data_IF_877142544799
#
_entry.id   IF_877142544799
#
_cell.length_a   1.000
_cell.length_b   1.000
_cell.length_c   1.000
_cell.angle_alpha   90.00
_cell.angle_beta   90.00
_cell.angle_gamma   90.00
#
_symmetry.space_group_name_H-M   'P 1'
#
loop_
_entity.id
_entity.type
_entity.pdbx_description
1 polymer ?
#
# COMPACT_ATOMS: atom_id res chain seq x y z
N UNK A 1 -23.30 -34.15 -4.51
CA UNK A 1 -22.62 -34.10 -5.94
C UNK A 1 -23.93 -33.33 -6.53
N UNK A 2 -24.14 -31.76 -6.33
CA UNK A 2 -25.67 -31.50 -7.21
C UNK A 2 -25.38 -29.45 -7.46
N UNK A 3 -25.79 -29.70 -8.70
CA UNK A 3 -25.19 -28.01 -9.33
C UNK A 3 -24.05 -27.46 -9.50
N UNK A 4 -22.84 -28.69 -10.45
CA UNK A 4 -21.46 -27.37 -10.94
C UNK A 4 -21.83 -26.92 -12.26
N UNK A 5 -22.58 -25.52 -11.38
CA UNK A 5 -23.06 -24.68 -12.80
C UNK A 5 -21.81 -23.63 -12.48
N UNK A 6 -21.75 -23.22 -13.74
CA UNK A 6 -20.69 -22.20 -13.79
C UNK A 6 -20.98 -20.65 -14.21
N UNK A 7 -20.76 -19.95 -13.20
CA UNK A 7 -21.66 -18.69 -13.09
C UNK A 7 -20.58 -17.41 -14.38
N UNK A 8 -21.62 -17.15 -15.66
CA UNK A 8 -20.65 -16.79 -17.00
C UNK A 8 -21.86 -14.98 -16.90
N UNK A 9 -21.00 -14.35 -17.05
CA UNK A 9 -21.38 -13.42 -17.40
C UNK A 9 -21.25 -12.99 -19.15
N UNK A 10 -22.49 -12.65 -19.39
CA UNK A 10 -22.53 -12.96 -21.02
C UNK A 10 -23.23 -11.71 -21.97
N UNK A 11 -22.96 -11.05 -22.68
CA UNK A 11 -23.81 -10.08 -23.10
C UNK A 11 -25.00 -10.65 -23.54
N UNK A 12 -26.20 -9.57 -23.60
CA UNK A 12 -27.61 -10.15 -24.11
C UNK A 12 -27.85 -10.95 -24.98
N UNK A 13 -26.98 -10.32 -26.34
CA UNK A 13 -27.14 -10.65 -27.31
C UNK A 13 -26.32 -12.31 -27.85
N UNK A 14 -25.47 -12.44 -26.67
CA UNK A 14 -25.02 -13.65 -26.29
C UNK A 14 -25.42 -14.57 -25.66
N UNK A 15 -25.73 -14.37 -24.73
CA UNK A 15 -26.83 -15.19 -23.69
C UNK A 15 -28.42 -15.83 -24.38
N UNK A 16 -29.02 -14.72 -25.48
CA UNK A 16 -30.20 -15.10 -26.29
C UNK A 16 -29.92 -16.11 -26.76
N UNK A 17 -28.85 -16.09 -27.94
CA UNK A 17 -28.56 -16.95 -29.07
C UNK A 17 -28.17 -18.48 -28.28
N UNK A 18 -27.39 -18.86 -27.06
CA UNK A 18 -26.84 -19.75 -26.75
C UNK A 18 -28.03 -20.49 -25.44
N UNK A 19 -29.45 -19.65 -25.45
CA UNK A 19 -29.87 -20.01 -24.72
C UNK A 19 -30.00 -20.16 -23.37
N UNK A 20 -29.17 -19.20 -22.88
CA UNK A 20 -28.79 -18.96 -21.47
C UNK A 20 -29.71 -18.21 -20.98
N UNK A 21 -30.28 -18.16 -19.81
CA UNK A 21 -31.70 -17.32 -18.69
C UNK A 21 -30.64 -16.62 -17.92
N UNK A 22 -31.72 -15.45 -17.79
CA UNK A 22 -30.55 -14.47 -16.95
C UNK A 22 -30.76 -15.38 -15.32
N UNK A 23 -29.91 -15.67 -15.06
CA UNK A 23 -29.80 -16.57 -13.32
C UNK A 23 -29.14 -14.86 -12.60
N UNK A 24 -30.05 -14.57 -11.89
CA UNK A 24 -30.23 -13.24 -10.71
C UNK A 24 -29.23 -13.88 -9.59
N UNK A 25 -28.44 -12.91 -9.20
CA UNK A 25 -27.32 -13.44 -8.13
C UNK A 25 -28.53 -14.20 -6.93
N UNK A 26 -28.11 -15.46 -6.96
CA UNK A 26 -29.08 -16.22 -5.86
C UNK A 26 -28.94 -15.46 -4.74
N UNK A 27 -29.99 -15.65 -3.59
CA UNK A 27 -30.38 -15.07 -2.46
C UNK A 27 -29.24 -15.55 -1.79
N UNK A 28 -28.71 -16.53 -1.84
CA UNK A 28 -27.73 -17.10 -1.16
C UNK A 28 -26.25 -17.22 -1.77
N UNK A 29 -26.11 -16.70 -2.71
CA UNK A 29 -24.38 -16.03 -3.69
C UNK A 29 -24.59 -14.55 -2.68
N UNK A 30 -25.55 -13.93 -2.17
CA UNK A 30 -25.14 -12.23 -2.16
C UNK A 30 -25.00 -12.38 -0.34
N UNK A 31 -25.82 -13.58 0.13
CA UNK A 31 -25.18 -13.46 1.45
C UNK A 31 -23.60 -14.38 1.88
N UNK A 32 -23.58 -14.95 0.68
CA UNK A 32 -21.88 -15.57 1.01
C UNK A 32 -21.11 -14.48 0.86
N UNK A 33 -21.28 -13.57 -0.34
CA UNK A 33 -20.78 -12.76 -0.59
C UNK A 33 -20.32 -11.63 0.40
N UNK A 34 -21.59 -11.40 0.77
CA UNK A 34 -21.71 -10.75 2.10
C UNK A 34 -21.10 -10.90 3.37
N UNK A 35 -20.87 -12.02 3.96
CA UNK A 35 -20.11 -12.64 4.90
C UNK A 35 -18.91 -12.84 4.62
N UNK A 36 -18.62 -12.81 3.06
CA UNK A 36 -16.55 -13.39 3.70
C UNK A 36 -16.33 -11.83 2.92
N UNK A 37 -17.22 -10.93 2.54
CA UNK A 37 -16.29 -9.29 2.80
C UNK A 37 -16.24 -8.93 4.07
N UNK A 38 -17.39 -9.22 4.79
CA UNK A 38 -17.19 -8.94 6.17
C UNK A 38 -16.30 -9.41 6.89
N UNK A 39 -15.83 -10.65 6.77
CA UNK A 39 -14.99 -11.57 7.54
C UNK A 39 -14.21 -11.16 7.18
N UNK A 40 -13.18 -10.50 5.80
CA UNK A 40 -12.31 -10.18 5.56
C UNK A 40 -11.98 -8.63 5.66
N UNK A 41 -13.03 -7.86 5.80
CA UNK A 41 -13.02 -6.81 6.53
C UNK A 41 -12.79 -6.38 7.98
N UNK A 42 -12.96 -7.26 8.65
CA UNK A 42 -12.55 -7.43 10.06
C UNK A 42 -11.27 -7.88 10.21
N UNK A 43 -11.02 -8.74 9.30
CA UNK A 43 -9.13 -9.06 9.33
C UNK A 43 -8.95 -8.41 9.18
N UNK A 44 -8.68 -7.26 7.95
CA UNK A 44 -8.02 -6.52 7.45
C UNK A 44 -8.06 -5.47 8.44
N UNK A 45 -9.13 -5.37 9.20
CA UNK A 45 -8.96 -4.05 9.96
C UNK A 45 -7.52 -4.37 11.55
N UNK A 46 -8.19 -5.97 11.69
CA UNK A 46 -7.33 -6.58 12.32
C UNK A 46 -5.75 -6.30 12.45
N UNK A 47 -5.24 -6.64 11.21
CA UNK A 47 -4.03 -6.59 10.98
C UNK A 47 -3.49 -5.14 11.05
N UNK A 48 -3.91 -4.25 10.19
CA UNK A 48 -3.93 -2.47 10.34
C UNK A 48 -3.82 -2.52 11.87
N UNK A 49 -4.57 -2.06 13.02
CA UNK A 49 -4.74 -2.46 14.43
C UNK A 49 -3.42 -3.16 14.65
N UNK A 50 -2.82 -4.27 14.87
CA UNK A 50 -2.11 -4.79 15.21
C UNK A 50 -0.70 -4.31 14.88
N UNK A 51 -0.51 -3.75 12.72
CA UNK A 51 0.74 -3.23 12.78
C UNK A 51 0.69 -1.53 13.46
N UNK A 52 -0.21 -1.04 13.85
CA UNK A 52 -0.56 0.28 14.21
C UNK A 52 0.30 0.19 15.93
N UNK A 53 -0.36 -0.84 16.66
CA UNK A 53 0.92 -1.26 17.91
C UNK A 53 1.16 -1.39 17.47
N UNK A 54 2.64 -2.08 16.75
CA UNK A 54 3.79 -2.80 16.90
C UNK A 54 5.12 -2.14 16.14
N UNK A 55 4.40 -1.66 14.94
CA UNK A 55 4.96 -0.57 13.78
C UNK A 55 5.20 0.72 14.07
N UNK A 56 4.55 1.46 14.86
CA UNK A 56 4.86 2.73 15.37
C UNK A 56 6.22 2.87 15.83
N UNK A 57 6.28 4.21 15.48
CA UNK A 57 7.75 4.75 15.31
C UNK A 57 8.96 4.11 14.78
N UNK A 58 9.57 5.02 15.32
CA UNK A 58 11.27 3.97 14.75
C UNK A 58 11.58 3.01 14.90
N UNK A 59 11.54 3.05 15.83
CA UNK A 59 11.93 1.22 16.36
C UNK A 59 11.36 0.37 15.75
N UNK A 60 9.86 0.51 15.80
CA UNK A 60 8.50 -0.53 14.75
C UNK A 60 8.83 -0.57 14.03
N UNK A 61 9.01 0.50 12.71
CA UNK A 61 9.16 0.30 11.81
C UNK A 61 10.49 -0.24 11.10
N UNK A 62 11.49 -0.03 11.61
CA UNK A 62 13.01 -0.42 11.82
C UNK A 62 13.00 -2.23 11.32
N UNK A 63 12.34 -2.78 12.68
CA UNK A 63 11.62 -3.88 13.36
C UNK A 63 10.84 -4.75 11.87
N UNK A 64 9.65 -4.02 11.55
CA UNK A 64 9.35 -4.41 10.07
C UNK A 64 9.82 -4.69 9.31
N UNK A 65 10.70 -3.62 9.06
CA UNK A 65 11.80 -3.54 7.29
C UNK A 65 13.07 -4.03 7.93
N UNK A 66 12.83 -4.94 8.83
CA UNK A 66 14.52 -5.11 9.06
C UNK A 66 15.25 -6.23 8.13
N UNK A 67 14.22 -6.78 7.76
CA UNK A 67 14.63 -8.25 6.65
C UNK A 67 15.10 -7.22 5.10
N UNK A 68 14.66 -6.39 5.05
CA UNK A 68 14.44 -6.11 3.42
C UNK A 68 15.56 -5.50 3.08
N UNK A 69 15.56 -5.99 1.67
CA UNK A 69 17.50 -6.61 0.92
C UNK A 69 17.14 -5.36 0.26
N UNK A 70 16.19 -4.24 -0.08
CA UNK A 70 16.28 -3.29 -0.81
C UNK A 70 16.36 -3.84 -2.62
N UNK A 71 15.80 -4.71 -3.02
CA UNK A 71 15.70 -5.52 -4.28
C UNK A 71 14.91 -4.70 -4.91
N UNK A 72 14.20 -3.66 -4.54
CA UNK A 72 13.16 -2.81 -5.36
C UNK A 72 11.98 -3.32 -5.96
N UNK A 73 11.81 -4.58 -5.83
CA UNK A 73 10.66 -5.08 -6.42
C UNK A 73 9.46 -4.65 -6.47
N UNK A 74 9.12 -4.48 -4.64
CA UNK A 74 7.73 -4.41 -4.19
C UNK A 74 7.46 -2.54 -5.06
N UNK A 75 8.85 -1.57 -5.03
CA UNK A 75 8.86 -0.51 -5.92
C UNK A 75 8.44 -0.07 -7.56
N UNK A 76 8.80 -1.70 -8.05
CA UNK A 76 8.85 -1.94 -9.85
C UNK A 76 7.83 -2.16 -10.07
N UNK A 77 6.89 -2.73 -9.46
CA UNK A 77 5.45 -3.46 -9.41
C UNK A 77 4.40 -2.06 -9.32
N UNK A 78 4.94 -1.43 -8.32
CA UNK A 78 3.55 -0.78 -8.13
C UNK A 78 3.16 0.96 -9.33
N UNK A 79 2.03 0.69 -9.75
CA UNK A 79 1.43 1.25 -10.72
C UNK A 79 1.68 2.53 -10.39
N UNK A 80 1.46 2.80 -9.24
CA UNK A 80 1.86 5.12 -8.50
C UNK A 80 2.96 4.80 -8.98
N UNK A 81 4.07 3.76 -8.86
CA UNK A 81 5.60 4.55 -8.60
C UNK A 81 5.73 4.97 -10.20
N UNK A 82 5.72 5.68 -10.44
CA UNK A 82 5.72 6.64 -11.72
C UNK A 82 7.03 7.12 -12.25
N UNK A 83 7.91 7.65 -11.23
CA UNK A 83 8.30 8.54 -11.20
C UNK A 83 9.71 8.28 -12.25
N UNK A 84 10.52 9.55 -13.07
CA UNK A 84 11.26 9.10 -14.37
C UNK A 84 12.74 8.79 -13.66
N UNK A 85 13.23 9.55 -12.58
CA UNK A 85 14.31 9.50 -11.49
C UNK A 85 13.80 8.80 -10.11
N UNK A 86 14.22 7.94 -9.93
CA UNK A 86 13.75 8.02 -7.76
C UNK A 86 15.61 7.84 -7.42
N UNK A 87 15.75 8.34 -6.62
CA UNK A 87 16.95 8.73 -5.43
C UNK A 87 17.60 7.35 -5.45
N UNK A 88 16.60 6.72 -4.78
CA UNK A 88 17.51 5.07 -4.78
C UNK A 88 18.01 4.17 -5.80
N UNK A 89 17.39 4.85 -6.88
CA UNK A 89 18.28 4.45 -8.61
C UNK A 89 19.29 5.16 -8.90
N UNK A 90 19.51 6.23 -8.00
CA UNK A 90 20.79 7.18 -8.35
C UNK A 90 22.31 6.54 -7.31
N UNK A 91 23.33 6.98 -7.42
CA UNK A 91 24.41 6.93 -6.93
C UNK A 91 24.57 7.66 -5.43
N UNK A 92 23.60 8.40 -5.38
CA UNK A 92 23.48 9.17 -4.04
C UNK A 92 23.71 8.22 -3.02
N UNK A 93 23.09 7.23 -2.71
CA UNK A 93 23.07 6.14 -1.73
C UNK A 93 24.45 5.00 -1.83
N UNK A 94 25.25 4.78 -3.05
CA UNK A 94 26.45 4.40 -3.49
C UNK A 94 27.80 5.00 -2.24
N UNK A 95 27.96 4.55 -1.44
CA UNK A 95 29.12 5.03 -0.61
C UNK A 95 30.20 4.48 -0.86
N UNK A 96 31.53 4.92 -0.59
CA UNK A 96 32.85 4.46 -0.50
C UNK A 96 32.70 3.57 0.17
N UNK A 97 33.72 2.08 0.21
CA UNK A 97 33.60 1.32 1.39
C UNK A 97 34.42 2.13 2.27
N UNK A 98 35.12 2.74 2.85
CA UNK A 98 35.75 3.73 3.87
C UNK A 98 34.02 4.30 4.54
N UNK A 99 33.40 4.42 4.09
CA UNK A 99 32.28 5.15 4.97
C UNK A 99 31.17 4.49 5.59
N UNK A 100 30.98 2.96 4.91
CA UNK A 100 31.00 1.87 5.60
C UNK A 100 31.17 1.20 6.94
N UNK A 101 32.58 0.89 6.71
CA UNK A 101 33.77 0.75 7.40
C UNK A 101 33.35 1.66 9.08
N UNK A 102 33.49 3.12 9.09
CA UNK A 102 33.23 4.31 9.45
C UNK A 102 31.98 3.99 10.06
N UNK A 103 30.84 3.45 9.66
CA UNK A 103 29.42 3.71 10.27
C UNK A 103 29.35 1.96 10.68
N UNK A 104 30.29 1.63 11.18
CA UNK A 104 30.24 -0.43 11.37
C UNK A 104 30.81 0.21 12.88
N UNK A 105 32.27 1.17 12.67
CA UNK A 105 32.94 1.64 13.72
C UNK A 105 31.93 1.89 15.08
N UNK A 106 31.36 3.11 14.45
CA UNK A 106 30.79 3.91 15.29
C UNK A 106 29.50 3.65 16.08
N UNK A 107 28.51 2.57 14.69
CA UNK A 107 27.47 1.78 15.37
C UNK A 107 27.70 0.65 16.52
N UNK A 108 28.81 -0.17 15.97
CA UNK A 108 28.63 -1.08 16.67
C UNK A 108 28.06 -2.56 15.52
N UNK A 109 27.34 -2.26 14.77
CA UNK A 109 27.19 -2.75 13.53
C UNK A 109 26.53 -2.07 12.54
N UNK A 110 25.95 -2.76 11.02
CA UNK A 110 25.85 -2.20 10.37
C UNK A 110 24.84 -3.11 8.92
N UNK A 111 23.02 -2.89 9.38
CA UNK A 111 22.45 -3.44 8.10
C UNK A 111 22.79 -3.46 6.83
N UNK A 112 22.74 -4.20 6.30
CA UNK A 112 23.26 -4.67 4.39
C UNK A 112 21.86 -4.95 3.99
N UNK A 113 21.44 -4.54 3.11
CA UNK A 113 22.16 -2.95 2.66
C UNK A 113 21.31 -1.75 4.14
N UNK A 114 22.30 -0.72 3.46
CA UNK A 114 21.40 0.22 4.36
C UNK A 114 20.71 0.94 4.01
N UNK A 115 20.08 2.13 4.92
CA UNK A 115 18.80 2.90 4.48
C UNK A 115 17.41 2.29 4.32
N UNK A 116 17.29 1.24 4.25
CA UNK A 116 16.30 0.11 4.05
C UNK A 116 14.89 1.67 4.82
N UNK A 117 15.37 1.51 5.71
CA UNK A 117 13.84 2.30 6.73
C UNK A 117 13.50 3.71 5.35
N UNK A 118 14.71 4.67 4.94
CA UNK A 118 14.92 5.53 5.01
C UNK A 118 14.08 5.46 3.23
N UNK A 119 14.29 4.08 2.72
CA UNK A 119 13.79 3.89 1.53
C UNK A 119 12.13 3.72 1.79
N UNK A 120 11.75 2.74 2.70
CA UNK A 120 10.21 2.45 2.47
C UNK A 120 9.66 4.19 3.10
N UNK A 121 9.93 4.85 3.80
CA UNK A 121 9.77 6.17 4.31
C UNK A 121 9.30 7.30 3.00
N UNK A 122 10.31 7.32 2.63
CA UNK A 122 10.66 8.52 1.04
C UNK A 122 9.75 7.69 0.15
N UNK A 123 9.67 6.43 0.07
CA UNK A 123 8.25 5.76 -0.92
C UNK A 123 6.90 6.09 -0.18
N UNK A 124 6.55 5.08 1.12
CA UNK A 124 5.39 5.98 1.66
C UNK A 124 5.10 7.56 1.34
N UNK A 125 5.75 8.21 1.61
CA UNK A 125 5.61 9.58 1.13
C UNK A 125 4.96 10.08 0.41
N UNK A 126 5.96 9.86 -0.80
CA UNK A 126 4.82 9.98 -2.23
C UNK A 126 4.44 9.81 -2.91
N UNK A 127 3.14 8.12 -1.94
CA UNK A 127 2.45 7.08 -2.23
C UNK A 127 1.03 7.31 -1.64
N UNK A 128 1.31 7.64 -0.33
CA UNK A 128 0.34 7.82 0.87
C UNK A 128 -1.17 8.27 0.36
N UNK A 129 -1.46 9.22 -0.13
CA UNK A 129 -2.44 10.06 -0.61
C UNK A 129 -2.65 8.85 -2.04
N UNK A 130 -2.36 8.15 -2.71
CA UNK A 130 -2.56 7.35 -4.09
C UNK A 130 -2.61 5.74 -4.10
N UNK A 131 -2.37 5.63 -2.76
CA UNK A 131 -2.04 4.00 -2.60
C UNK A 131 -3.98 3.55 -2.54
N UNK A 132 -4.39 2.78 -3.42
CA UNK A 132 -5.52 1.90 -3.35
C UNK A 132 -5.48 0.77 -2.91
N UNK A 133 -4.21 0.05 -1.92
CA UNK A 133 -4.18 -1.07 -1.21
C UNK A 133 -4.38 -2.38 -2.67
N UNK A 134 -3.73 -2.34 -3.52
CA UNK A 134 -3.83 -3.63 -4.30
C UNK A 134 -2.95 -4.70 -3.84
N UNK A 135 -2.11 -4.69 -2.59
CA UNK A 135 -1.39 -5.73 -2.36
C UNK A 135 0.14 -6.18 -3.23
N UNK A 136 -0.27 -5.63 -4.46
CA UNK A 136 1.19 -6.11 -5.55
C UNK A 136 2.48 -5.92 -4.59
N UNK A 137 2.87 -5.03 -3.49
CA UNK A 137 4.15 -4.97 -3.15
C UNK A 137 4.40 -6.16 -1.89
N UNK A 138 3.64 -6.51 -1.61
CA UNK A 138 3.39 -7.53 -0.76
C UNK A 138 4.05 -9.01 -1.42
N UNK A 139 2.84 -8.94 -2.20
CA UNK A 139 2.65 -10.36 -3.59
C UNK A 139 4.13 -10.80 -3.99
N UNK A 140 5.03 -8.94 -4.47
CA UNK A 140 6.41 -9.66 -5.20
C UNK A 140 7.61 -9.32 -4.03
N UNK A 141 7.47 -9.06 -2.62
CA UNK A 141 8.54 -9.24 -1.85
C UNK A 141 9.07 -10.68 -1.08
N UNK A 142 10.60 -10.86 -1.71
CA UNK A 142 11.08 -11.92 -2.01
C UNK A 142 11.75 -12.70 -0.34
N UNK A 143 11.28 -11.62 0.73
CA UNK A 143 11.63 -11.49 2.04
C UNK A 143 10.43 -11.56 3.27
N UNK A 144 9.24 -12.00 2.18
CA UNK A 144 7.67 -12.17 2.71
C UNK A 144 7.39 -10.56 4.38
N UNK A 145 7.66 -9.60 3.37
CA UNK A 145 7.51 -8.27 4.12
C UNK A 145 5.93 -7.83 3.59
N UNK A 146 5.26 -7.89 4.52
CA UNK A 146 3.55 -7.30 3.91
C UNK A 146 4.21 -5.83 4.22
N UNK A 147 4.90 -5.32 3.59
CA UNK A 147 5.09 -3.96 2.49
C UNK A 147 3.41 -3.36 2.40
N UNK A 148 2.17 -3.84 1.97
CA UNK A 148 1.12 -3.65 1.64
C UNK A 148 -0.12 -3.46 3.03
N UNK A 149 0.18 -3.70 4.28
CA UNK A 149 -0.52 -3.85 5.47
C UNK A 149 0.50 -2.41 5.74
N UNK A 150 1.66 -2.18 6.01
CA UNK A 150 2.14 -1.04 6.34
C UNK A 150 2.05 0.35 5.93
N UNK A 151 1.85 -0.18 4.32
CA UNK A 151 1.54 1.08 3.55
C UNK A 151 0.12 1.68 3.18
N UNK A 152 -0.88 0.46 3.72
CA UNK A 152 -2.45 0.97 3.85
C UNK A 152 -2.55 1.55 4.97
N UNK A 153 -1.94 0.81 6.56
CA UNK A 153 -2.44 1.71 7.54
C UNK A 153 -1.89 2.88 7.41
N UNK A 154 -0.68 3.31 6.92
CA UNK A 154 -0.86 4.68 7.02
C UNK A 154 -1.47 5.72 5.76
N UNK A 155 -1.75 5.08 4.54
CA UNK A 155 -2.41 5.49 3.74
C UNK A 155 -3.92 6.29 4.20
N UNK A 156 -4.94 5.47 5.10
CA UNK A 156 -6.07 5.28 5.22
C UNK A 156 -6.22 6.53 6.34
N UNK A 157 -4.88 6.48 7.32
CA UNK A 157 -5.17 7.80 8.24
C UNK A 157 -4.79 9.10 7.46
N UNK A 158 -4.08 9.24 6.38
CA UNK A 158 -3.79 10.34 5.56
C UNK A 158 -4.62 10.68 4.52
N UNK A 159 -5.17 9.77 3.73
CA UNK A 159 -6.65 9.62 2.85
C UNK A 159 -7.69 10.09 3.41
N UNK A 160 -7.98 9.84 4.96
CA UNK A 160 -9.22 10.28 5.85
C UNK A 160 -8.72 12.26 6.02
N UNK A 161 -7.58 12.31 6.55
CA UNK A 161 -7.00 13.39 6.93
C UNK A 161 -7.44 14.31 5.56
N UNK A 162 -7.43 14.44 4.46
CA UNK A 162 -7.47 15.02 3.13
C UNK A 162 -9.09 14.67 2.73
N UNK A 163 -10.10 13.81 3.40
CA UNK A 163 -11.30 13.16 2.72
C UNK A 163 -11.29 12.82 1.85
N UNK A 164 -10.41 12.05 1.08
CA UNK A 164 -9.58 12.16 -0.10
C UNK A 164 -9.83 10.34 -0.20
N UNK A 165 -10.59 9.99 -1.58
CA UNK A 165 -10.45 8.32 -2.07
C UNK A 165 -9.60 8.38 -3.29
N UNK A 166 -8.56 7.62 -3.24
CA UNK A 166 -7.93 7.40 -4.54
C UNK A 166 -8.86 7.02 -5.62
N UNK A 167 -8.90 7.44 -6.95
CA UNK A 167 -9.64 7.60 -7.98
C UNK A 167 -10.89 7.54 -7.80
N UNK A 168 -11.63 7.90 -6.99
CA UNK A 168 -13.18 8.41 -7.07
C UNK A 168 -13.86 9.15 -8.14
N UNK A 169 -13.20 9.86 -8.49
CA UNK A 169 -13.13 10.95 -9.40
C UNK A 169 -11.67 11.76 -9.89
N UNK A 170 -12.01 11.39 -11.17
CA UNK A 170 -10.86 11.90 -12.44
C UNK A 170 -10.55 13.43 -12.18
N UNK A 171 -11.57 13.89 -11.89
CA UNK A 171 -11.60 15.58 -11.98
C UNK A 171 -11.25 16.11 -10.75
N UNK A 172 -10.97 15.56 -9.63
CA UNK A 172 -10.80 15.51 -8.62
C UNK A 172 -9.02 15.85 -8.30
N UNK A 173 -8.02 16.90 -8.58
CA UNK A 173 -6.75 16.73 -7.66
C UNK A 173 -6.22 15.81 -6.72
N UNK A 174 -5.60 15.43 -6.69
CA UNK A 174 -4.88 14.84 -5.69
C UNK A 174 -4.30 15.82 -4.18
N UNK A 175 -4.14 15.84 -3.35
CA UNK A 175 -3.83 16.31 -2.18
C UNK A 175 -2.69 16.94 -2.19
N UNK A 176 -1.29 16.32 -2.94
CA UNK A 176 -0.26 16.98 -3.40
C UNK A 176 -0.09 17.65 -4.27
N UNK A 177 -0.82 17.64 -5.25
CA UNK A 177 -0.91 18.66 -6.42
C UNK A 177 -1.77 19.90 -6.64
N UNK A 178 -2.49 20.04 -5.42
CA UNK A 178 -3.05 21.29 -5.30
C UNK A 178 -2.96 22.01 -4.22
N UNK A 179 -3.46 23.08 -3.77
CA UNK A 179 -3.10 23.93 -2.81
C UNK A 179 -4.61 24.36 -2.41
N UNK A 180 -4.79 24.49 -1.07
CA UNK A 180 -5.89 25.15 -0.56
C UNK A 180 -5.41 26.08 0.81
N UNK A 181 -6.25 27.13 0.76
CA UNK A 181 -5.23 28.25 1.29
C UNK A 181 -5.84 27.97 3.22
N UNK A 182 -6.91 27.88 3.26
CA UNK A 182 -8.00 26.96 4.67
C UNK A 182 -7.39 25.84 4.99
N UNK A 183 -6.70 24.86 4.52
CA UNK A 183 -6.19 23.63 4.76
C UNK A 183 -5.09 23.06 5.84
N UNK A 184 -6.05 22.72 7.22
CA UNK A 184 -5.16 22.34 8.11
C UNK A 184 -4.00 23.69 9.37
N UNK A 185 -5.01 24.65 8.87
CA UNK A 185 -4.71 25.92 9.84
C UNK A 185 -4.45 25.16 11.38
N UNK A 186 -5.16 24.32 11.94
CA UNK A 186 -5.39 23.76 13.17
C UNK A 186 -3.62 23.52 13.57
N UNK A 187 -3.22 22.31 12.52
CA UNK A 187 -2.18 21.56 12.51
C UNK A 187 -0.38 22.56 12.48
N UNK A 188 -0.93 23.42 11.69
CA UNK A 188 0.43 24.56 10.98
C UNK A 188 0.33 25.63 12.25
N UNK A 189 -0.25 26.29 12.46
CA UNK A 189 -0.33 27.47 13.85
C UNK A 189 0.38 26.77 14.86
N UNK A 190 1.62 26.53 15.10
CA UNK A 190 2.21 26.60 16.53
C UNK A 190 2.01 27.57 17.10
N UNK A 191 0.92 27.46 17.97
CA UNK A 191 0.36 28.01 19.28
C UNK A 191 1.76 29.14 19.18
N UNK A 192 1.41 30.19 19.72
CA UNK A 192 2.47 31.26 19.63
C UNK A 192 2.56 32.06 20.91
#
# INVERSE_FOLDING_TARGET
MEDNRIPLIVRDDVAEKLGLASDSPSEKREEAIKKLVESRRAEREKRIGDFLKEGTGVEGLLRWFSRCIRCYNCMGICPICYCRECVFRTPVFEHDSARYFGWAERKGSLQMPPEAILFHLTRMNHMVTSCVGCGLCSSVCPMDIDVALAFQAVAEEVQALFDYVPGRDLEEPAPVQTFKEDEFIELGETVR
#
